data_IF_448496833843
#
_entry.id   IF_448496833843
#
_cell.length_a   1.000
_cell.length_b   1.000
_cell.length_c   1.000
_cell.angle_alpha   90.00
_cell.angle_beta   90.00
_cell.angle_gamma   90.00
#
_symmetry.space_group_name_H-M   'P 1'
#
loop_
_entity.id
_entity.type
_entity.pdbx_description
1 polymer ?
#
# COMPACT_ATOMS: atom_id res chain seq x y z
N UNK A 1 -10.23 49.75 -41.95
CA UNK A 1 -8.75 49.67 -41.62
C UNK A 1 -8.52 48.97 -40.48
N UNK A 2 -8.59 47.84 -40.00
CA UNK A 2 -7.23 46.91 -40.43
C UNK A 2 -7.63 45.65 -39.76
N UNK A 3 -7.49 44.59 -41.38
CA UNK A 3 -6.14 43.65 -41.21
C UNK A 3 -5.36 43.55 -39.79
N UNK A 4 -5.34 41.73 -39.88
CA UNK A 4 -5.55 40.62 -40.08
C UNK A 4 -5.00 39.68 -38.95
N UNK A 5 -5.64 38.49 -38.74
CA UNK A 5 -4.54 37.61 -39.68
C UNK A 5 -5.86 36.11 -38.82
N UNK A 6 -6.06 35.36 -39.59
CA UNK A 6 -6.86 33.79 -39.49
C UNK A 6 -5.57 33.28 -38.89
N UNK A 7 -5.90 32.62 -37.36
CA UNK A 7 -5.08 31.16 -37.44
C UNK A 7 -6.23 30.45 -37.66
N UNK A 8 -6.43 29.75 -38.34
CA UNK A 8 -6.43 28.29 -38.29
C UNK A 8 -5.86 27.30 -38.06
N UNK A 9 -6.38 26.59 -36.86
CA UNK A 9 -5.94 25.47 -36.42
C UNK A 9 -5.88 24.35 -37.22
N UNK A 10 -5.05 23.19 -37.43
CA UNK A 10 -4.75 22.13 -38.49
C UNK A 10 -5.87 21.20 -37.54
N UNK A 11 -6.38 20.21 -38.19
CA UNK A 11 -7.05 19.40 -37.19
C UNK A 11 -6.14 18.08 -37.26
N UNK A 12 -5.69 18.11 -36.00
CA UNK A 12 -4.62 16.31 -35.68
C UNK A 12 -5.20 15.26 -36.31
N UNK A 13 -4.38 14.24 -36.87
CA UNK A 13 -4.56 13.46 -37.48
C UNK A 13 -5.48 12.33 -36.70
N UNK A 14 -6.14 11.87 -36.87
CA UNK A 14 -7.13 11.21 -36.02
C UNK A 14 -6.52 9.46 -36.47
N UNK A 15 -5.43 8.45 -35.67
CA UNK A 15 -4.91 7.83 -35.60
C UNK A 15 -6.14 6.38 -35.40
N UNK A 16 -6.51 5.81 -36.12
CA UNK A 16 -7.61 4.84 -35.86
C UNK A 16 -6.79 3.64 -34.96
N UNK A 17 -8.12 3.13 -33.69
CA UNK A 17 -6.62 2.12 -33.02
C UNK A 17 -7.32 0.64 -34.18
N UNK A 18 -6.10 0.25 -34.25
CA UNK A 18 -5.96 -1.35 -35.03
C UNK A 18 -6.52 -2.05 -33.26
N UNK A 19 -7.50 -2.34 -33.79
CA UNK A 19 -8.06 -3.84 -32.57
C UNK A 19 -7.38 -4.78 -32.90
N UNK A 20 -6.64 -5.25 -31.63
CA UNK A 20 -5.80 -5.76 -31.39
C UNK A 20 -6.70 -7.45 -31.77
N UNK A 21 -5.59 -8.38 -32.12
CA UNK A 21 -6.36 -9.74 -32.85
C UNK A 21 -6.12 -10.48 -31.57
N UNK A 22 -7.58 -11.32 -31.40
CA UNK A 22 -7.72 -12.26 -30.26
C UNK A 22 -6.94 -13.44 -29.76
N UNK A 23 -6.31 -12.84 -28.30
CA UNK A 23 -5.08 -13.62 -27.87
C UNK A 23 -5.57 -15.24 -28.37
N UNK A 24 -5.13 -15.89 -28.49
CA UNK A 24 -5.32 -17.38 -27.85
C UNK A 24 -5.02 -18.21 -26.49
N UNK A 25 -6.44 -18.88 -26.43
CA UNK A 25 -6.70 -19.50 -24.75
C UNK A 25 -4.96 -19.57 -24.07
N UNK A 26 -4.93 -19.41 -22.63
CA UNK A 26 -4.22 -20.05 -22.49
C UNK A 26 -3.50 -21.60 -22.14
N UNK A 27 -3.03 -22.28 -22.65
CA UNK A 27 -2.07 -23.05 -22.92
C UNK A 27 -1.73 -23.47 -21.66
N UNK A 28 -2.47 -24.48 -20.87
CA UNK A 28 -1.59 -24.67 -19.34
C UNK A 28 -0.30 -25.62 -19.69
N UNK A 29 0.54 -25.00 -19.37
CA UNK A 29 1.75 -25.65 -19.96
C UNK A 29 2.05 -25.97 -17.82
N UNK A 30 2.61 -27.15 -17.83
CA UNK A 30 2.83 -27.91 -16.95
C UNK A 30 4.29 -26.93 -16.13
N UNK A 31 3.59 -26.87 -15.00
CA UNK A 31 4.64 -25.86 -13.87
C UNK A 31 6.60 -26.80 -14.06
N UNK A 32 7.16 -25.73 -14.25
CA UNK A 32 8.32 -25.75 -14.66
C UNK A 32 8.82 -26.53 -13.56
N UNK A 33 10.06 -27.73 -13.45
CA UNK A 33 10.31 -28.45 -12.14
C UNK A 33 10.89 -27.36 -11.27
N UNK A 34 10.52 -27.62 -10.05
CA UNK A 34 11.01 -26.52 -9.06
C UNK A 34 12.63 -26.88 -9.49
N UNK A 35 13.22 -25.54 -9.06
CA UNK A 35 14.38 -25.69 -8.82
C UNK A 35 15.25 -26.21 -7.67
N UNK A 36 16.58 -26.63 -7.43
CA UNK A 36 16.49 -27.65 -6.91
C UNK A 36 17.13 -26.35 -5.11
N UNK A 37 16.20 -27.11 -4.41
CA UNK A 37 16.30 -26.62 -3.32
C UNK A 37 17.85 -26.38 -2.37
N UNK A 38 17.97 -25.28 -3.06
CA UNK A 38 19.36 -25.31 -2.27
C UNK A 38 18.94 -25.01 -0.44
N UNK A 39 19.77 -25.56 0.10
CA UNK A 39 19.30 -25.79 1.00
C UNK A 39 19.43 -24.48 2.27
N UNK A 40 18.19 -23.75 3.24
CA UNK A 40 18.70 -22.51 3.32
C UNK A 40 20.05 -22.35 4.25
N UNK A 41 20.27 -21.43 3.98
CA UNK A 41 21.81 -21.03 5.03
C UNK A 41 21.27 -21.38 6.35
N UNK A 42 21.84 -22.11 7.14
CA UNK A 42 21.69 -22.30 8.53
C UNK A 42 21.06 -21.13 9.14
N UNK A 43 19.88 -20.72 9.88
CA UNK A 43 19.63 -19.53 10.12
C UNK A 43 20.81 -19.86 11.22
N UNK A 44 21.62 -18.38 11.66
CA UNK A 44 22.19 -17.97 13.13
C UNK A 44 21.04 -18.29 13.84
N UNK A 45 21.97 -19.04 14.92
CA UNK A 45 21.01 -19.60 16.52
C UNK A 45 20.21 -17.90 16.38
N UNK A 46 18.49 -18.43 16.14
CA UNK A 46 18.02 -17.17 17.01
C UNK A 46 17.96 -17.22 18.36
N UNK A 47 18.27 -15.90 18.94
CA UNK A 47 18.78 -15.90 20.40
C UNK A 47 17.31 -16.04 20.84
N UNK A 48 16.69 -16.56 21.77
CA UNK A 48 15.61 -17.12 22.63
C UNK A 48 15.01 -15.42 22.53
N UNK A 49 14.00 -15.64 22.25
CA UNK A 49 13.40 -13.98 22.47
C UNK A 49 13.42 -13.85 23.91
N UNK A 50 13.98 -12.72 24.75
CA UNK A 50 14.53 -12.07 25.72
C UNK A 50 12.83 -11.81 25.83
N UNK A 51 12.27 -12.53 26.76
CA UNK A 51 10.84 -12.15 26.94
C UNK A 51 10.34 -10.16 27.02
N UNK A 52 9.62 -10.07 26.58
CA UNK A 52 9.49 -8.52 26.42
C UNK A 52 9.73 -8.23 28.44
N UNK A 53 10.02 -7.12 28.85
CA UNK A 53 10.18 -6.94 30.26
C UNK A 53 8.23 -6.56 30.21
N UNK A 54 7.53 -6.65 31.64
CA UNK A 54 6.47 -6.91 31.30
C UNK A 54 5.46 -5.68 31.00
N UNK A 55 5.06 -4.97 29.51
CA UNK A 55 4.48 -4.46 29.16
C UNK A 55 3.51 -4.29 29.67
N UNK A 56 3.46 -3.23 30.47
CA UNK A 56 2.30 -2.49 30.72
C UNK A 56 1.14 -2.57 30.01
N UNK A 57 0.31 -3.14 30.72
CA UNK A 57 -1.25 -3.27 29.52
C UNK A 57 -0.98 -1.75 29.17
N UNK A 58 -1.70 -1.86 27.35
CA UNK A 58 -1.35 -0.79 27.28
C UNK A 58 -2.90 0.31 27.76
N UNK A 59 -2.29 1.45 28.35
CA UNK A 59 -3.71 1.81 28.68
C UNK A 59 -4.29 2.24 27.53
N UNK A 60 -5.23 2.04 27.88
CA UNK A 60 -6.38 1.84 26.14
C UNK A 60 -7.07 3.25 26.36
N UNK A 61 -6.79 4.06 26.58
CA UNK A 61 -6.91 5.49 26.66
C UNK A 61 -7.11 5.85 25.14
N UNK A 62 -8.26 6.19 24.73
CA UNK A 62 -8.42 6.78 23.12
C UNK A 62 -7.36 7.71 23.03
N UNK A 63 -6.25 7.21 22.21
CA UNK A 63 -5.46 8.55 21.71
C UNK A 63 -5.79 9.26 21.08
N UNK A 64 -5.57 10.96 21.13
CA UNK A 64 -6.28 11.65 20.34
C UNK A 64 -5.91 11.72 18.85
N UNK A 65 -6.80 11.78 17.90
CA UNK A 65 -6.35 11.72 16.64
C UNK A 65 -5.25 12.33 16.03
N UNK A 66 -4.43 11.57 15.46
CA UNK A 66 -3.15 12.59 14.56
C UNK A 66 -3.73 13.92 14.07
N UNK A 67 -3.11 14.51 14.25
CA UNK A 67 -3.19 16.00 13.98
C UNK A 67 -2.45 16.57 12.89
N UNK A 68 -1.26 15.97 12.53
CA UNK A 68 -0.20 16.01 12.13
C UNK A 68 0.32 14.94 11.92
N UNK A 69 1.33 14.95 10.23
CA UNK A 69 2.15 14.04 9.79
C UNK A 69 3.30 13.30 11.43
N UNK A 70 4.00 14.13 11.84
CA UNK A 70 4.76 13.08 13.01
C UNK A 70 3.63 12.55 13.82
N UNK A 71 2.82 12.66 14.14
CA UNK A 71 1.96 12.24 15.12
C UNK A 71 1.29 10.82 14.28
N UNK A 72 1.34 10.75 13.43
CA UNK A 72 1.06 9.44 12.40
C UNK A 72 2.34 8.47 12.26
N UNK A 73 3.36 8.88 12.82
CA UNK A 73 4.67 8.09 12.53
C UNK A 73 4.73 6.91 13.15
N UNK A 74 4.78 7.58 14.63
CA UNK A 74 4.71 6.02 16.20
C UNK A 74 3.53 4.89 15.79
N UNK A 75 2.37 5.94 15.42
CA UNK A 75 1.41 4.80 14.99
C UNK A 75 1.19 4.09 13.81
N UNK A 76 2.19 4.19 13.02
CA UNK A 76 2.28 3.67 11.67
C UNK A 76 3.37 2.45 11.73
N UNK A 77 4.60 3.02 12.67
CA UNK A 77 5.11 2.12 13.45
C UNK A 77 4.68 0.93 13.90
N UNK A 78 3.73 1.47 14.87
CA UNK A 78 3.17 0.10 15.55
C UNK A 78 2.04 -1.05 14.61
N UNK A 79 1.24 0.02 13.52
CA UNK A 79 0.84 -0.91 12.72
C UNK A 79 1.71 -1.54 11.55
N UNK A 80 2.82 -1.25 11.48
CA UNK A 80 3.73 -2.15 10.29
C UNK A 80 4.50 -3.21 11.31
N UNK A 81 4.77 -3.62 12.74
CA UNK A 81 6.02 -4.08 12.88
C UNK A 81 5.68 -4.99 12.71
N UNK A 82 4.51 -5.96 12.67
CA UNK A 82 4.91 -7.24 12.27
C UNK A 82 4.43 -7.64 10.77
N UNK A 83 4.35 -6.73 9.90
CA UNK A 83 4.35 -6.59 8.27
C UNK A 83 5.36 -6.95 7.54
N UNK A 84 5.47 -8.07 6.77
CA UNK A 84 7.07 -8.42 6.21
C UNK A 84 7.58 -7.72 5.61
N UNK A 85 6.81 -6.54 5.00
CA UNK A 85 7.41 -4.92 4.02
C UNK A 85 7.48 -3.88 4.88
N UNK A 86 8.16 -3.80 6.42
CA UNK A 86 8.23 -2.70 7.40
C UNK A 86 8.01 -1.41 6.48
N UNK A 87 8.92 -1.14 5.08
CA UNK A 87 9.36 0.21 5.07
C UNK A 87 7.93 0.84 3.97
N UNK A 88 7.44 -0.13 3.46
CA UNK A 88 6.69 -0.19 2.11
C UNK A 88 5.25 0.30 2.97
N UNK A 89 4.75 -0.45 4.13
CA UNK A 89 3.89 -0.23 5.22
C UNK A 89 3.53 0.99 5.69
N UNK A 90 4.73 1.15 6.18
CA UNK A 90 5.12 2.54 6.42
C UNK A 90 4.92 3.92 6.08
N UNK A 91 5.26 4.13 4.31
CA UNK A 91 5.06 4.70 3.50
C UNK A 91 3.33 4.78 3.24
N UNK A 92 2.68 3.92 2.83
CA UNK A 92 1.27 3.80 3.05
C UNK A 92 0.93 3.91 4.08
N UNK A 93 1.30 3.60 5.14
CA UNK A 93 0.18 4.01 6.62
C UNK A 93 0.12 5.32 6.86
N UNK A 94 1.35 6.19 6.21
CA UNK A 94 1.56 7.60 6.71
C UNK A 94 0.95 8.54 5.83
N UNK A 95 1.02 7.84 4.00
CA UNK A 95 -0.41 8.61 3.39
C UNK A 95 -1.65 8.25 3.78
N UNK A 96 -1.90 7.09 4.42
CA UNK A 96 -3.77 7.09 4.09
C UNK A 96 -3.69 8.17 6.05
N UNK A 97 -2.83 8.00 6.46
CA UNK A 97 -2.90 9.20 8.14
C UNK A 97 -3.20 10.67 7.69
N UNK A 98 -2.16 10.71 6.85
CA UNK A 98 -2.52 12.19 6.30
C UNK A 98 -3.32 12.70 6.02
N UNK A 99 -4.20 11.97 4.56
CA UNK A 99 -5.76 12.08 4.37
C UNK A 99 -6.48 11.73 5.37
N UNK A 100 -6.52 11.17 6.17
CA UNK A 100 -7.84 10.35 7.19
C UNK A 100 -7.41 10.65 8.45
N UNK A 101 -6.45 11.26 8.54
CA UNK A 101 -6.18 12.20 10.08
C UNK A 101 -6.15 10.87 11.31
N UNK A 102 -6.21 9.90 11.11
CA UNK A 102 -6.56 8.50 11.49
C UNK A 102 -6.10 7.15 10.78
N UNK A 103 -5.15 6.73 12.30
CA UNK A 103 -4.83 4.98 12.18
C UNK A 103 -5.41 3.98 13.00
N UNK A 104 -5.39 3.23 12.41
CA UNK A 104 -6.08 1.58 13.51
C UNK A 104 -5.35 1.35 14.50
N UNK A 105 -5.55 1.26 15.46
CA UNK A 105 -4.91 0.45 16.82
C UNK A 105 -5.19 -1.10 16.72
N UNK A 106 -3.75 -1.42 16.78
CA UNK A 106 -3.38 -3.24 16.27
C UNK A 106 -2.61 -2.99 15.12
N UNK A 107 -2.05 -4.44 14.58
CA UNK A 107 -1.44 -4.09 13.70
C UNK A 107 -2.49 -4.85 12.21
N UNK A 108 -3.59 -5.58 12.96
CA UNK A 108 -4.35 -6.15 11.65
C UNK A 108 -5.63 -5.80 12.10
N UNK A 109 -6.55 -6.04 10.97
CA UNK A 109 -7.88 -5.53 11.25
C UNK A 109 -8.08 -3.76 11.51
N UNK A 110 -9.22 -3.96 12.92
CA UNK A 110 -9.61 -2.69 13.46
C UNK A 110 -10.12 -1.56 12.39
N UNK A 111 -10.32 -1.76 11.01
CA UNK A 111 -10.57 -0.36 10.11
C UNK A 111 -11.83 0.31 10.33
N UNK A 112 -12.40 -0.17 10.94
CA UNK A 112 -14.16 0.39 11.30
C UNK A 112 -13.86 1.85 12.36
N UNK A 113 -12.31 1.52 13.00
CA UNK A 113 -11.99 2.73 14.18
C UNK A 113 -11.66 3.97 13.31
N UNK A 114 -11.21 4.32 12.27
CA UNK A 114 -11.15 5.28 11.65
C UNK A 114 -11.95 4.89 9.81
N UNK A 115 -13.25 4.32 10.36
CA UNK A 115 -14.19 4.53 9.16
C UNK A 115 -13.58 4.34 7.85
N UNK A 116 -14.63 5.18 7.18
CA UNK A 116 -14.66 4.61 5.23
C UNK A 116 -13.33 5.39 4.82
N UNK A 117 -12.36 6.21 5.39
CA UNK A 117 -11.58 6.97 4.58
C UNK A 117 -10.34 6.06 4.46
N UNK A 118 -10.07 5.06 5.70
CA UNK A 118 -8.81 4.04 5.63
C UNK A 118 -9.00 2.75 5.11
N UNK A 119 -10.36 2.82 5.17
CA UNK A 119 -10.90 1.36 4.77
C UNK A 119 -11.26 1.47 2.85
N UNK A 120 -11.52 2.53 2.60
CA UNK A 120 -12.35 2.63 0.98
C UNK A 120 -11.08 3.07 0.11
N UNK A 121 -9.95 3.96 0.60
CA UNK A 121 -8.80 3.95 -0.45
C UNK A 121 -8.23 3.04 -0.71
N UNK A 122 -8.20 3.21 -2.29
CA UNK A 122 -7.94 1.78 -3.03
C UNK A 122 -6.51 2.74 -3.93
N UNK A 123 -6.12 1.68 -4.54
CA UNK A 123 -4.92 1.71 -5.52
C UNK A 123 -5.39 1.93 -7.03
N UNK A 124 -4.90 2.19 -8.15
CA UNK A 124 -5.43 2.41 -9.59
C UNK A 124 -5.52 1.21 -9.59
N UNK A 125 -5.21 -0.42 -9.21
CA UNK A 125 -5.20 -1.68 -9.48
C UNK A 125 -6.85 -2.15 -8.67
N UNK A 126 -7.65 -1.05 -7.98
CA UNK A 126 -8.69 -1.49 -7.15
C UNK A 126 -8.64 -2.57 -5.62
N UNK A 127 -6.77 -2.55 -5.53
CA UNK A 127 -6.90 -3.02 -3.99
C UNK A 127 -6.67 -1.95 -3.09
N UNK A 128 -7.21 -2.23 -2.00
CA UNK A 128 -6.69 -1.29 -0.60
C UNK A 128 -5.44 -1.18 -0.85
N UNK A 129 -5.11 0.58 -0.59
CA UNK A 129 -3.78 0.90 -0.53
C UNK A 129 -3.20 1.47 1.02
N UNK A 130 -4.66 1.10 1.97
CA UNK A 130 -4.00 1.10 3.33
C UNK A 130 -3.59 -0.12 3.89
N UNK A 131 -2.56 0.01 4.51
CA UNK A 131 -2.57 -1.44 5.77
C UNK A 131 -3.72 -2.01 6.60
#
# INVERSE_FOLDING_TARGET
METAYVKVPLPAPAHSPLKAPPTPPPVKTPPPPLPPVKTPPSLPPVKPPTAPPPVMPPTSAPRPPPKTIKDCYPLCLERCKLHSRKRLCLRACMTCCDRCKCVPPGQYGNLEKCGKCYSDMTTHYGRRKCP
#
